data_IF_124157479657
#
_entry.id   IF_124157479657
#
_cell.length_a   1.000
_cell.length_b   1.000
_cell.length_c   1.000
_cell.angle_alpha   90.00
_cell.angle_beta   90.00
_cell.angle_gamma   90.00
#
_symmetry.space_group_name_H-M   'P 1'
#
loop_
_entity.id
_entity.type
_entity.pdbx_description
1 polymer ?
#
# COMPACT_ATOMS: atom_id res chain seq x y z
N UNK A 1 4.90 -13.67 8.52
CA UNK A 1 4.28 -13.54 7.13
C UNK A 1 2.82 -14.41 7.33
N UNK A 2 2.07 -13.64 7.70
CA UNK A 2 0.44 -14.29 7.99
C UNK A 2 -0.54 -14.76 6.15
N UNK A 3 -0.45 -16.05 6.02
CA UNK A 3 -1.09 -16.72 4.95
C UNK A 3 -2.75 -16.91 5.72
N UNK A 4 -3.80 -16.28 5.04
CA UNK A 4 -5.16 -16.42 5.17
C UNK A 4 -6.03 -16.80 4.14
N UNK A 5 -7.09 -17.29 4.02
CA UNK A 5 -7.78 -17.80 2.97
C UNK A 5 -7.21 -18.74 2.24
N UNK A 6 -6.80 -19.52 2.18
CA UNK A 6 -6.12 -20.20 1.31
C UNK A 6 -6.86 -21.29 0.70
N UNK A 7 -7.56 -21.47 -0.69
CA UNK A 7 -8.58 -22.01 -1.35
C UNK A 7 -7.11 -22.94 -2.52
N UNK A 8 -8.04 -23.87 -3.33
CA UNK A 8 -7.15 -24.83 -4.09
C UNK A 8 -6.63 -23.91 -5.42
N UNK A 9 -7.47 -23.07 -5.54
CA UNK A 9 -7.21 -22.03 -6.46
C UNK A 9 -6.76 -20.48 -5.79
N UNK A 10 -6.91 -19.93 -4.96
CA UNK A 10 -6.66 -18.74 -4.36
C UNK A 10 -5.82 -18.60 -3.60
N UNK A 11 -4.81 -17.63 -2.87
CA UNK A 11 -4.43 -17.28 -1.52
C UNK A 11 -4.13 -16.15 -1.31
N UNK A 12 -4.19 -15.50 -0.21
CA UNK A 12 -3.99 -14.21 0.21
C UNK A 12 -2.77 -13.99 0.91
N UNK A 13 -2.28 -12.62 0.52
CA UNK A 13 -0.78 -12.59 1.12
C UNK A 13 -0.81 -10.82 1.73
N UNK A 14 -0.66 -10.94 2.74
CA UNK A 14 -0.37 -9.43 3.65
C UNK A 14 1.33 -8.87 3.86
N UNK A 15 1.00 -7.43 3.39
CA UNK A 15 2.35 -7.07 3.78
C UNK A 15 1.99 -5.78 4.65
N UNK A 16 1.67 -6.06 5.97
CA UNK A 16 1.37 -5.36 6.85
C UNK A 16 2.39 -4.46 7.63
N UNK A 17 3.98 -5.26 7.80
CA UNK A 17 5.32 -4.49 8.17
C UNK A 17 6.00 -4.01 7.43
N UNK A 18 7.18 -3.99 8.12
CA UNK A 18 8.17 -3.42 7.20
C UNK A 18 8.66 -4.08 6.25
N UNK A 19 9.69 -3.60 4.73
CA UNK A 19 9.80 -4.78 4.28
C UNK A 19 11.24 -4.34 4.44
N UNK A 20 12.34 -5.44 4.57
CA UNK A 20 13.31 -5.42 5.09
C UNK A 20 14.02 -6.63 4.18
N UNK A 21 15.78 -6.67 4.20
CA UNK A 21 16.78 -7.33 3.27
C UNK A 21 16.45 -8.71 3.68
N UNK A 22 16.50 -9.09 4.84
CA UNK A 22 16.42 -10.73 5.40
C UNK A 22 15.83 -10.40 6.64
N UNK A 23 15.79 -11.93 6.97
CA UNK A 23 15.38 -12.84 8.58
C UNK A 23 15.67 -11.70 9.59
N UNK A 24 17.23 -11.50 9.82
CA UNK A 24 17.97 -10.45 10.89
C UNK A 24 17.22 -8.89 10.99
N UNK A 25 16.68 -8.62 10.21
CA UNK A 25 16.01 -7.64 10.29
C UNK A 25 14.64 -7.51 10.23
N UNK A 26 13.89 -8.89 10.47
CA UNK A 26 12.72 -8.60 10.59
C UNK A 26 12.36 -8.87 12.37
N UNK A 27 12.23 -8.12 12.58
CA UNK A 27 11.50 -7.84 14.03
C UNK A 27 10.21 -7.75 15.13
N UNK A 28 9.28 -8.03 13.97
CA UNK A 28 7.97 -8.07 13.99
C UNK A 28 7.42 -9.59 12.86
N UNK A 29 6.38 -10.10 13.29
CA UNK A 29 6.01 -11.14 12.26
C UNK A 29 5.20 -11.04 10.96
N UNK A 30 5.18 -9.69 11.01
CA UNK A 30 4.34 -9.02 10.00
C UNK A 30 5.32 -8.73 9.00
N UNK A 31 6.92 -8.44 9.70
CA UNK A 31 7.91 -8.05 8.86
C UNK A 31 8.22 -8.70 7.48
N UNK A 32 8.28 -8.39 6.12
CA UNK A 32 8.78 -9.17 5.07
C UNK A 32 9.84 -8.79 4.55
N UNK A 33 10.23 -10.16 4.11
CA UNK A 33 11.87 -10.31 3.25
C UNK A 33 11.71 -10.71 2.54
N UNK A 34 12.76 -11.25 1.33
CA UNK A 34 12.68 -11.52 -0.25
C UNK A 34 12.16 -13.12 0.25
N UNK A 35 13.12 -13.68 1.11
CA UNK A 35 13.17 -15.37 0.98
C UNK A 35 11.79 -15.92 1.76
N UNK A 36 11.33 -15.06 2.46
CA UNK A 36 10.22 -15.45 2.93
C UNK A 36 8.77 -15.21 1.55
N UNK A 37 9.22 -14.21 1.05
CA UNK A 37 7.70 -14.14 -0.33
C UNK A 37 8.35 -14.82 -1.23
N UNK A 38 9.36 -15.53 -1.72
CA UNK A 38 10.11 -16.25 -2.67
C UNK A 38 9.58 -17.71 -1.91
N UNK A 39 9.82 -18.44 -0.97
CA UNK A 39 9.03 -19.49 -0.41
C UNK A 39 7.53 -19.52 -0.59
N UNK A 40 6.82 -18.45 -0.07
CA UNK A 40 5.33 -18.83 -0.16
C UNK A 40 5.28 -18.75 -1.61
N UNK A 41 5.64 -18.16 -2.66
CA UNK A 41 4.99 -17.99 -4.06
C UNK A 41 5.50 -19.06 -4.33
N UNK A 42 6.70 -20.28 -4.03
CA UNK A 42 7.05 -21.70 -4.95
C UNK A 42 5.72 -22.79 -4.02
N UNK A 43 4.80 -22.22 -2.94
CA UNK A 43 3.84 -23.13 -2.43
C UNK A 43 2.89 -22.63 -2.89
N UNK A 44 2.74 -21.79 -3.89
CA UNK A 44 1.11 -21.04 -4.12
C UNK A 44 1.22 -21.09 -5.87
N UNK A 45 2.00 -21.92 -6.40
CA UNK A 45 1.96 -22.02 -8.03
C UNK A 45 0.90 -22.88 -8.52
N UNK A 46 0.49 -21.95 -9.62
CA UNK A 46 -0.70 -21.95 -10.32
C UNK A 46 -2.15 -21.65 -9.46
N UNK A 47 -1.69 -20.83 -8.36
CA UNK A 47 -2.93 -20.07 -7.51
C UNK A 47 -2.88 -18.60 -8.10
N UNK A 48 -4.25 -17.84 -7.78
CA UNK A 48 -4.85 -16.56 -8.02
C UNK A 48 -3.90 -15.81 -6.27
N UNK A 49 -3.70 -14.44 -6.50
CA UNK A 49 -3.45 -14.18 -5.06
C UNK A 49 -3.72 -13.08 -5.16
N UNK A 50 -4.44 -12.59 -3.98
CA UNK A 50 -4.51 -11.17 -3.42
C UNK A 50 -3.61 -10.56 -2.40
N UNK A 51 -2.80 -9.36 -2.83
CA UNK A 51 -2.09 -8.62 -2.02
C UNK A 51 -2.57 -7.80 -1.44
N UNK A 52 -2.64 -7.55 0.01
CA UNK A 52 -3.05 -6.76 0.43
C UNK A 52 -1.70 -5.96 1.41
N UNK A 53 -2.03 -4.36 1.34
CA UNK A 53 -0.54 -3.58 1.71
C UNK A 53 -1.41 -3.00 2.94
N UNK A 54 -0.31 -2.42 3.82
CA UNK A 54 -0.56 -1.94 5.12
C UNK A 54 1.20 -1.84 5.23
N UNK A 55 1.48 -0.91 4.64
CA UNK A 55 3.21 -1.10 5.23
C UNK A 55 3.85 0.34 4.70
N UNK A 56 4.50 1.00 5.70
CA UNK A 56 5.52 2.27 5.36
C UNK A 56 6.79 2.12 4.40
N UNK A 57 7.23 0.69 4.02
CA UNK A 57 8.12 0.30 3.15
C UNK A 57 9.52 -0.02 3.73
N UNK A 58 10.69 0.10 3.41
CA UNK A 58 11.92 -0.22 3.84
C UNK A 58 13.32 -0.12 2.86
N UNK A 59 13.76 -1.20 3.07
CA UNK A 59 14.69 -1.81 2.03
C UNK A 59 14.08 -1.64 0.45
N UNK A 60 14.66 -0.75 0.25
CA UNK A 60 14.40 -0.57 -1.74
C UNK A 60 14.74 -1.67 -2.33
N UNK A 61 16.13 -2.52 -2.39
CA UNK A 61 16.47 -3.60 -2.98
C UNK A 61 15.43 -5.13 -2.97
N UNK A 62 15.04 -5.06 -1.51
CA UNK A 62 14.21 -5.68 -0.97
C UNK A 62 12.78 -5.52 -1.87
N UNK A 63 12.40 -4.71 -1.84
CA UNK A 63 10.92 -4.66 -2.66
C UNK A 63 10.66 -4.53 -3.77
N UNK A 64 12.20 -3.97 -4.36
CA UNK A 64 12.56 -4.22 -5.76
C UNK A 64 12.15 -5.87 -6.03
N UNK A 65 13.03 -6.59 -5.44
CA UNK A 65 12.89 -7.95 -5.58
C UNK A 65 11.85 -8.55 -5.48
N UNK A 66 11.29 -8.11 -4.55
CA UNK A 66 9.61 -8.78 -4.15
C UNK A 66 8.41 -8.15 -5.24
N UNK A 67 8.35 -7.17 -5.68
CA UNK A 67 8.07 -6.92 -6.82
C UNK A 67 8.23 -7.58 -8.15
N UNK A 68 9.43 -7.45 -8.43
CA UNK A 68 9.76 -8.43 -9.59
C UNK A 68 9.50 -10.15 -9.29
N UNK A 69 9.29 -10.61 -8.01
CA UNK A 69 8.87 -12.39 -7.90
C UNK A 69 7.45 -12.10 -8.33
N UNK A 70 6.44 -11.47 -7.46
CA UNK A 70 5.11 -10.65 -7.83
C UNK A 70 5.04 -10.62 -9.64
N UNK A 71 5.19 -9.91 -10.02
CA UNK A 71 5.33 -9.31 -11.59
C UNK A 71 5.47 -10.85 -11.80
N UNK A 72 6.16 -11.72 -11.54
CA UNK A 72 6.33 -13.04 -12.46
C UNK A 72 5.37 -14.02 -12.57
N UNK A 73 4.95 -13.95 -11.11
CA UNK A 73 4.01 -14.45 -10.55
C UNK A 73 2.63 -14.33 -11.54
N UNK A 74 2.71 -13.09 -11.72
CA UNK A 74 1.55 -12.34 -12.25
C UNK A 74 1.37 -12.96 -14.21
N UNK A 75 2.80 -12.85 -14.20
CA UNK A 75 2.41 -14.12 -16.08
C UNK A 75 1.78 -15.11 -16.01
N UNK A 76 1.59 -15.95 -15.25
CA UNK A 76 0.83 -17.26 -15.09
C UNK A 76 -0.85 -17.23 -14.18
N UNK A 77 -0.88 -16.27 -13.32
CA UNK A 77 -2.07 -16.32 -12.28
C UNK A 77 -2.08 -14.89 -12.43
N UNK A 78 -3.89 -14.46 -11.85
CA UNK A 78 -4.02 -13.22 -11.41
C UNK A 78 -3.37 -13.05 -9.91
N UNK A 79 -3.24 -11.63 -9.94
CA UNK A 79 -2.30 -10.98 -8.64
C UNK A 79 -3.17 -9.58 -8.70
N UNK A 80 -3.93 -9.51 -7.36
CA UNK A 80 -4.70 -8.73 -7.29
C UNK A 80 -4.23 -7.61 -6.27
N UNK A 81 -3.96 -6.31 -5.92
CA UNK A 81 -3.65 -5.71 -5.29
C UNK A 81 -4.53 -4.55 -4.42
N UNK A 82 -4.49 -4.78 -3.19
CA UNK A 82 -5.44 -3.67 -2.65
C UNK A 82 -4.50 -3.21 -1.24
N UNK A 83 -4.64 -1.46 -1.13
CA UNK A 83 -4.14 -0.70 -0.10
C UNK A 83 -5.03 -0.82 0.96
N UNK A 84 -4.61 -1.14 1.84
CA UNK A 84 -5.81 -1.17 3.17
C UNK A 84 -5.76 -0.30 3.83
N UNK A 85 -4.49 0.28 3.88
CA UNK A 85 -4.31 1.76 4.86
C UNK A 85 -3.04 2.58 4.32
N UNK A 86 -1.86 1.84 3.93
CA UNK A 86 -0.64 2.80 3.69
C UNK A 86 -0.16 2.08 2.41
N UNK A 87 0.42 2.50 1.48
CA UNK A 87 1.55 1.77 0.79
C UNK A 87 2.55 2.86 0.55
N UNK A 88 3.60 2.36 1.14
CA UNK A 88 4.83 3.91 1.67
C UNK A 88 6.27 3.50 0.96
N UNK A 89 6.77 4.19 0.34
CA UNK A 89 8.31 4.42 -0.30
C UNK A 89 8.51 3.08 -0.90
N UNK A 90 8.93 2.03 -0.34
CA UNK A 90 9.18 1.20 -1.31
C UNK A 90 8.20 -0.07 -1.52
N UNK A 91 6.72 -0.09 -0.41
CA UNK A 91 5.57 -0.59 -0.45
C UNK A 91 4.57 0.03 -2.08
N UNK A 92 5.12 1.21 -2.23
CA UNK A 92 4.42 2.28 -2.93
C UNK A 92 4.66 1.07 -4.90
N UNK A 93 5.57 1.10 -4.57
CA UNK A 93 6.00 0.27 -5.41
C UNK A 93 5.57 -1.30 -5.83
N UNK A 94 5.66 -1.62 -4.80
CA UNK A 94 4.72 -3.11 -4.53
C UNK A 94 3.31 -3.22 -4.81
N UNK A 95 3.14 -1.86 -4.59
CA UNK A 95 1.42 -2.31 -4.83
C UNK A 95 1.33 -2.48 -6.25
N UNK A 96 1.93 -1.80 -7.32
CA UNK A 96 2.24 -1.96 -8.84
C UNK A 96 2.41 -3.31 -9.27
N UNK A 97 2.69 -4.25 -8.46
CA UNK A 97 3.14 -5.77 -8.98
C UNK A 97 1.64 -6.41 -9.52
N UNK A 98 0.76 -6.15 -9.41
CA UNK A 98 -0.42 -6.78 -9.71
C UNK A 98 -0.46 -7.15 -11.19
N UNK A 99 -1.23 -7.99 -11.49
CA UNK A 99 -1.96 -8.53 -12.74
C UNK A 99 -2.84 -7.14 -13.24
N UNK A 100 -3.50 -6.22 -12.41
CA UNK A 100 -4.66 -5.37 -12.92
C UNK A 100 -4.16 -4.19 -11.86
N UNK A 101 -4.59 -3.37 -12.16
CA UNK A 101 -4.76 -1.36 -11.63
C UNK A 101 -4.71 -1.93 -9.98
N UNK A 102 -3.83 -1.71 -9.58
CA UNK A 102 -4.16 -1.67 -7.82
C UNK A 102 -5.16 -0.66 -7.40
N UNK A 103 -6.02 -1.32 -6.35
CA UNK A 103 -6.82 -1.00 -5.45
C UNK A 103 -6.58 0.18 -4.54
N UNK A 104 -7.11 1.01 -4.75
CA UNK A 104 -6.44 2.34 -3.69
C UNK A 104 -8.17 2.61 -3.37
N UNK A 105 -8.86 2.65 -2.11
CA UNK A 105 -9.89 3.20 -1.39
C UNK A 105 -9.81 4.54 -0.95
N UNK A 106 -10.98 5.65 -1.16
CA UNK A 106 -10.24 7.37 -0.75
C UNK A 106 -9.81 7.09 0.91
N UNK A 107 -10.16 6.38 1.57
CA UNK A 107 -9.03 6.00 2.76
C UNK A 107 -8.27 5.90 3.22
N UNK A 108 -7.24 5.05 2.21
CA UNK A 108 -6.37 4.93 1.92
C UNK A 108 -5.23 5.59 1.22
N UNK A 109 -3.85 5.33 1.44
CA UNK A 109 -3.08 6.55 0.71
C UNK A 109 -1.81 5.43 0.27
N UNK A 110 -1.33 6.00 -0.76
CA UNK A 110 -0.13 5.84 -1.46
C UNK A 110 1.09 7.28 -1.42
N UNK A 111 2.32 6.25 -0.40
CA UNK A 111 3.04 8.17 -0.21
C UNK A 111 4.24 7.33 -1.47
N UNK A 112 4.90 8.31 -1.95
CA UNK A 112 6.45 8.29 -2.71
C UNK A 112 7.11 9.54 -2.52
N UNK A 113 8.25 8.94 -2.60
CA UNK A 113 9.61 9.48 -2.24
C UNK A 113 11.01 9.07 -2.73
N UNK A 114 11.86 10.55 -2.59
CA UNK A 114 13.46 9.26 -3.05
C UNK A 114 13.82 8.45 -2.21
N UNK A 115 14.40 7.66 -2.53
CA UNK A 115 15.39 7.01 -1.71
C UNK A 115 16.49 7.76 -0.48
N UNK A 116 16.64 7.55 -0.01
CA UNK A 116 17.43 8.02 1.51
C UNK A 116 17.87 6.95 2.19
N UNK A 117 19.37 7.65 2.22
CA UNK A 117 20.36 6.66 3.34
C UNK A 117 21.13 7.69 4.54
N UNK A 118 21.43 6.83 5.41
CA UNK A 118 22.51 7.63 6.00
C UNK A 118 24.12 7.24 6.15
N UNK A 119 24.91 8.12 5.69
CA UNK A 119 25.94 8.01 5.66
C UNK A 119 27.04 8.95 6.20
N UNK A 120 28.49 8.48 6.42
CA UNK A 120 29.77 9.21 6.69
C UNK A 120 30.67 8.93 5.99
N UNK A 121 31.25 9.95 5.15
CA UNK A 121 32.84 9.77 4.50
C UNK A 121 33.27 11.18 4.35
N UNK A 122 34.25 11.34 3.35
CA UNK A 122 34.85 12.42 3.08
C UNK A 122 33.68 12.70 2.07
N UNK A 123 34.05 13.96 1.22
CA UNK A 123 33.42 15.22 0.55
C UNK A 123 33.22 14.14 -1.17
N UNK A 124 34.09 13.02 -1.85
CA UNK A 124 34.69 12.11 -2.78
C UNK A 124 33.23 11.07 -2.41
N UNK A 125 33.40 10.23 -1.20
CA UNK A 125 32.96 9.55 -0.79
C UNK A 125 30.84 9.85 -0.87
N UNK A 126 31.00 11.36 -0.07
CA UNK A 126 29.39 11.52 -0.30
C UNK A 126 28.94 12.05 -1.47
N UNK A 127 29.51 12.58 -2.40
CA UNK A 127 29.23 12.62 -3.56
C UNK A 127 28.81 11.11 -4.57
N UNK A 128 30.01 10.25 -4.24
CA UNK A 128 29.49 9.08 -4.96
C UNK A 128 28.24 8.54 -4.21
N UNK A 129 27.83 8.16 -2.95
CA UNK A 129 26.75 8.23 -2.58
C UNK A 129 25.63 8.54 -3.19
N UNK A 130 25.85 9.97 -2.77
CA UNK A 130 24.70 10.96 -3.76
C UNK A 130 24.08 10.16 -5.15
N UNK A 131 25.29 10.29 -6.07
CA UNK A 131 25.06 9.48 -7.39
C UNK A 131 24.60 8.20 -7.57
N UNK A 132 24.81 7.18 -6.34
CA UNK A 132 24.15 5.92 -6.35
C UNK A 132 22.83 6.07 -6.29
N UNK A 133 22.29 7.06 -5.23
CA UNK A 133 20.80 6.96 -4.56
C UNK A 133 19.77 7.42 -5.83
N UNK A 134 20.75 8.42 -6.72
CA UNK A 134 19.79 8.62 -7.97
C UNK A 134 19.84 8.03 -9.39
N UNK A 135 20.64 7.07 -8.91
CA UNK A 135 21.01 5.54 -9.70
C UNK A 135 19.62 4.34 -9.35
N UNK A 136 19.33 4.32 -8.44
CA UNK A 136 18.27 4.10 -7.67
C UNK A 136 16.91 4.63 -7.64
N UNK A 137 17.41 5.40 -7.47
CA UNK A 137 15.86 6.69 -7.92
C UNK A 137 15.02 6.19 -9.31
N UNK A 138 16.15 6.39 -10.41
CA UNK A 138 15.98 6.10 -11.59
C UNK A 138 15.29 4.60 -11.93
N UNK A 139 15.60 3.72 -10.98
CA UNK A 139 14.51 2.34 -10.87
C UNK A 139 13.50 2.27 -10.82
N UNK A 140 13.54 2.95 -9.39
CA UNK A 140 11.73 3.46 -8.92
C UNK A 140 11.23 3.97 -9.86
N UNK A 141 11.39 5.16 -10.65
CA UNK A 141 10.93 6.20 -11.40
C UNK A 141 10.61 5.48 -12.73
N UNK A 142 11.38 4.14 -13.10
CA UNK A 142 10.98 3.75 -14.54
C UNK A 142 9.72 2.52 -13.78
N UNK A 143 9.85 1.88 -12.80
CA UNK A 143 8.63 1.16 -12.41
C UNK A 143 7.17 2.06 -12.08
N UNK A 144 7.34 3.64 -11.57
CA UNK A 144 6.22 3.87 -11.80
C UNK A 144 5.86 4.87 -13.03
N UNK A 145 6.82 4.82 -14.10
CA UNK A 145 6.37 5.08 -15.52
C UNK A 145 5.95 4.17 -16.25
N UNK A 146 5.73 3.11 -15.81
CA UNK A 146 5.14 1.74 -16.45
C UNK A 146 3.12 1.90 -16.21
N UNK A 147 3.00 2.83 -15.06
CA UNK A 147 2.00 3.03 -14.69
C UNK A 147 0.84 3.92 -14.43
N UNK A 148 1.53 5.49 -15.29
CA UNK A 148 1.00 6.55 -15.07
C UNK A 148 -0.55 6.74 -16.02
N UNK A 149 -0.83 7.25 -15.34
CA UNK A 149 -2.42 7.74 -16.28
C UNK A 149 -1.88 8.34 -17.42
N UNK A 150 -3.01 8.16 -18.13
CA UNK A 150 -2.22 9.06 -19.66
C UNK A 150 -2.76 10.06 -19.76
N UNK A 151 -1.70 10.78 -20.23
CA UNK A 151 -1.13 12.62 -20.13
C UNK A 151 -0.32 13.26 -19.28
N UNK A 152 0.13 11.93 -17.86
CA UNK A 152 1.27 12.18 -16.76
C UNK A 152 2.57 12.39 -17.54
N UNK A 153 3.49 13.05 -16.61
CA UNK A 153 4.44 12.96 -17.43
C UNK A 153 6.05 12.25 -16.23
N UNK A 154 6.69 11.87 -16.85
CA UNK A 154 7.47 11.23 -15.74
C UNK A 154 8.20 11.91 -14.76
N UNK A 155 8.20 13.71 -15.75
CA UNK A 155 9.24 14.64 -14.62
C UNK A 155 8.16 15.23 -13.49
N UNK A 156 6.41 14.79 -13.81
CA UNK A 156 5.80 15.18 -12.83
C UNK A 156 5.68 14.31 -11.96
N UNK A 157 6.04 12.74 -11.98
CA UNK A 157 6.13 11.86 -10.85
C UNK A 157 7.77 12.53 -9.98
N UNK A 158 8.69 12.96 -10.71
CA UNK A 158 10.14 12.98 -9.94
C UNK A 158 9.93 14.35 -9.17
N UNK A 159 8.75 15.55 -9.57
CA UNK A 159 8.52 16.42 -8.38
C UNK A 159 7.90 16.14 -7.01
N UNK A 160 7.08 14.81 -7.73
CA UNK A 160 6.18 14.31 -6.60
C UNK A 160 6.80 13.68 -5.10
N UNK A 161 7.98 12.83 -5.86
CA UNK A 161 8.93 12.30 -4.99
C UNK A 161 10.07 13.35 -4.22
N UNK A 162 10.41 14.06 -5.20
CA UNK A 162 11.08 15.37 -4.52
C UNK A 162 10.28 16.08 -3.31
N UNK A 163 9.52 15.95 -3.39
CA UNK A 163 8.27 16.64 -1.82
C UNK A 163 7.84 15.59 -1.06
N UNK A 164 7.83 14.45 -1.54
CA UNK A 164 7.51 13.26 -0.45
C UNK A 164 6.22 13.59 -0.06
N UNK A 165 4.99 12.93 -1.31
CA UNK A 165 4.08 13.14 -1.74
C UNK A 165 2.75 12.38 -1.18
N UNK A 166 2.22 12.19 0.07
CA UNK A 166 1.36 11.26 0.09
C UNK A 166 -0.06 11.98 -0.84
N UNK A 167 -0.74 10.82 -1.06
CA UNK A 167 -1.75 10.89 -2.56
C UNK A 167 -2.84 9.62 -1.69
N UNK A 168 -4.01 10.06 -1.64
CA UNK A 168 -5.07 9.49 -1.15
C UNK A 168 -5.63 8.60 -1.99
N UNK A 169 -6.64 7.34 -2.65
CA UNK A 169 -7.07 6.66 -3.85
C UNK A 169 -7.38 7.73 -5.06
N UNK A 170 -8.48 8.80 -4.52
CA UNK A 170 -8.69 9.84 -5.15
C UNK A 170 -7.49 10.74 -5.70
N UNK A 171 -6.64 11.50 -4.97
CA UNK A 171 -5.52 12.17 -5.66
C UNK A 171 -4.48 11.70 -6.73
N UNK A 172 -4.36 9.87 -5.67
CA UNK A 172 -3.00 8.82 -7.05
C UNK A 172 -4.02 8.64 -8.20
N UNK A 173 -5.16 8.38 -8.11
CA UNK A 173 -5.93 8.67 -9.60
C UNK A 173 -5.92 9.52 -10.82
N UNK A 174 -5.24 10.79 -10.10
CA UNK A 174 -4.28 11.34 -10.81
C UNK A 174 -3.65 11.55 -11.88
N UNK A 175 -2.81 10.79 -10.96
CA UNK A 175 -0.94 10.62 -11.46
C UNK A 175 -1.04 9.01 -12.23
N UNK A 176 -1.92 8.39 -11.72
CA UNK A 176 -1.56 6.75 -11.21
C UNK A 176 -2.64 6.11 -12.58
N UNK A 177 -2.42 4.90 -12.91
CA UNK A 177 -3.67 3.92 -13.32
C UNK A 177 -3.77 3.39 -12.08
N UNK A 178 -4.87 3.99 -11.50
CA UNK A 178 -5.40 2.86 -10.48
C UNK A 178 -6.82 2.57 -10.19
N UNK A 179 -7.06 1.79 -9.07
CA UNK A 179 -8.81 2.09 -8.98
C UNK A 179 -9.17 2.04 -7.28
N UNK A 180 -9.76 3.07 -7.85
CA UNK A 180 -10.44 4.08 -6.66
C UNK A 180 -11.95 3.06 -6.28
N UNK A 181 -12.07 3.09 -4.91
CA UNK A 181 -13.11 2.53 -4.04
C UNK A 181 -13.66 3.98 -2.66
N UNK A 182 -14.69 3.69 -2.57
CA UNK A 182 -15.46 4.48 -1.67
C UNK A 182 -14.96 3.40 -0.54
N UNK A 183 -14.50 4.19 1.11
CA UNK A 183 -13.48 4.16 2.08
C UNK A 183 -14.32 2.58 2.62
N UNK A 184 -13.25 1.91 2.61
CA UNK A 184 -13.24 0.89 3.05
C UNK A 184 -13.46 0.45 4.63
N UNK A 185 -13.84 0.01 6.14
CA UNK A 185 -13.95 -0.60 7.03
C UNK A 185 -12.67 -1.12 7.22
N UNK A 186 -11.28 -0.67 7.09
CA UNK A 186 -10.26 -1.24 7.51
C UNK A 186 -9.11 -0.99 9.03
N UNK A 187 -9.01 -1.97 9.89
CA UNK A 187 -8.31 -1.14 10.63
C UNK A 187 -6.87 -1.40 10.62
N UNK A 188 -6.79 0.40 10.43
CA UNK A 188 -5.18 0.42 9.93
C UNK A 188 -4.23 0.57 10.61
N UNK A 189 -3.41 -0.68 11.18
CA UNK A 189 -2.59 -1.07 12.03
C UNK A 189 -0.89 0.11 11.79
N UNK A 190 -1.14 1.26 11.33
CA UNK A 190 -0.10 2.13 11.32
C UNK A 190 0.67 2.70 12.75
N UNK A 191 1.78 1.61 12.63
CA UNK A 191 2.33 1.36 14.45
C UNK A 191 2.66 2.81 15.19
N UNK A 192 3.43 3.59 14.09
CA UNK A 192 4.21 4.84 14.27
C UNK A 192 3.24 6.17 13.56
N UNK A 193 1.72 6.03 14.22
CA UNK A 193 1.32 7.42 13.98
C UNK A 193 1.99 8.72 14.38
N UNK A 194 2.81 9.42 14.49
CA UNK A 194 3.96 10.17 14.94
C UNK A 194 4.68 10.74 13.65
N UNK A 195 4.71 9.94 12.99
CA UNK A 195 5.89 9.87 11.59
C UNK A 195 4.90 10.69 10.38
N UNK A 196 3.35 10.21 10.71
CA UNK A 196 2.39 10.45 9.39
C UNK A 196 2.18 12.17 9.42
N UNK A 197 2.36 12.47 8.61
CA UNK A 197 2.05 14.33 8.89
C UNK A 197 0.93 14.60 8.96
N UNK A 198 0.50 16.20 9.71
CA UNK A 198 -0.64 16.42 10.20
C UNK A 198 -1.66 16.39 9.18
N UNK A 199 -1.16 17.25 7.78
CA UNK A 199 -2.53 16.98 7.20
C UNK A 199 -2.80 15.82 6.72
N UNK A 200 -2.37 14.68 6.39
CA UNK A 200 -2.62 13.20 6.44
C UNK A 200 -3.58 12.55 7.56
N UNK A 201 -2.76 13.08 9.15
CA UNK A 201 -3.87 12.43 10.00
C UNK A 201 -5.21 13.15 9.88
N UNK A 202 -4.98 14.44 9.81
CA UNK A 202 -6.61 15.59 9.85
C UNK A 202 -7.41 14.75 8.81
N UNK A 203 -7.01 14.43 7.85
CA UNK A 203 -8.01 13.49 6.50
C UNK A 203 -8.19 12.05 7.13
N UNK A 204 -6.98 11.40 7.84
CA UNK A 204 -8.07 10.13 8.63
C UNK A 204 -8.70 10.56 9.69
N UNK A 205 -8.68 11.47 10.06
CA UNK A 205 -9.70 11.74 11.54
C UNK A 205 -10.76 12.31 11.11
N UNK A 206 -10.71 12.84 10.05
CA UNK A 206 -12.33 13.26 9.22
C UNK A 206 -12.31 11.90 9.03
N UNK A 207 -12.30 11.28 8.20
CA UNK A 207 -12.95 10.15 7.69
C UNK A 207 -13.53 9.22 8.57
N UNK A 208 -12.83 9.06 9.44
CA UNK A 208 -13.63 8.13 11.19
C UNK A 208 -14.73 9.28 11.23
N UNK A 209 -14.69 10.34 11.61
CA UNK A 209 -15.42 11.12 12.24
C UNK A 209 -16.90 11.36 11.47
N UNK A 210 -16.67 11.30 9.87
CA UNK A 210 -17.56 11.00 9.13
C UNK A 210 -18.60 9.49 9.23
N UNK A 211 -17.68 8.44 9.04
CA UNK A 211 -18.25 7.55 9.58
C UNK A 211 -18.78 6.85 10.73
N UNK A 212 -18.38 7.05 11.83
CA UNK A 212 -19.28 7.54 13.35
C UNK A 212 -20.52 8.13 13.41
N UNK A 213 -20.80 9.37 12.59
CA UNK A 213 -21.47 9.81 12.46
C UNK A 213 -22.51 9.18 11.24
N UNK A 214 -22.65 8.62 10.49
CA UNK A 214 -22.91 7.44 9.24
C UNK A 214 -23.81 6.13 9.73
N UNK A 215 -22.80 5.53 11.02
CA UNK A 215 -23.28 4.65 11.64
C UNK A 215 -24.01 4.51 12.66
N UNK A 216 -24.10 6.30 13.19
CA UNK A 216 -24.96 6.50 14.03
C UNK A 216 -26.07 6.64 13.72
N UNK A 217 -26.33 7.34 12.40
CA UNK A 217 -27.33 7.69 11.73
C UNK A 217 -28.23 6.52 11.40
N UNK A 218 -27.27 5.28 10.85
CA UNK A 218 -28.52 4.16 10.46
C UNK A 218 -28.57 3.32 12.09
N UNK A 219 -28.43 3.65 12.75
CA UNK A 219 -28.56 2.81 14.25
C UNK A 219 -29.83 3.53 14.28
N UNK A 220 -29.82 4.83 14.36
CA UNK A 220 -30.95 5.31 15.00
C UNK A 220 -32.12 4.97 13.87
N UNK A 221 -31.90 4.80 12.31
CA UNK A 221 -33.05 4.70 11.55
C UNK A 221 -33.48 3.23 11.84
N UNK A 222 -32.32 1.90 12.05
CA UNK A 222 -33.05 0.62 12.65
C UNK A 222 -33.97 0.72 13.61
N UNK A 223 -33.50 1.43 14.69
CA UNK A 223 -34.00 1.43 16.50
C UNK A 223 -35.33 2.49 15.57
N UNK A 224 -35.66 3.19 15.09
CA UNK A 224 -36.81 4.18 14.39
C UNK A 224 -37.64 2.47 14.28
N UNK A 225 -37.35 2.16 12.81
CA UNK A 225 -38.10 1.14 11.98
C UNK A 225 -38.69 -0.47 13.24
N UNK A 226 -37.67 -0.27 14.52
CA UNK A 226 -38.19 -1.81 15.00
C UNK A 226 -39.38 -0.79 16.21
N UNK A 227 -38.92 0.06 16.30
CA UNK A 227 -40.47 0.89 17.15
C UNK A 227 -41.54 0.96 16.35
N UNK A 228 -41.91 1.50 15.12
CA UNK A 228 -42.70 1.32 14.51
C UNK A 228 -43.30 -0.26 13.90
N UNK A 229 -42.44 -1.11 13.95
CA UNK A 229 -42.78 -2.06 14.15
C UNK A 229 -43.61 -3.06 14.97
N UNK A 230 -43.47 -2.64 16.67
CA UNK A 230 -44.02 -2.54 17.96
C UNK A 230 -44.94 -2.02 17.75
N UNK A 231 -45.16 -0.83 17.77
CA UNK A 231 -46.36 -0.24 17.53
C UNK A 231 -47.66 -0.72 16.65
N UNK A 232 -47.07 -1.38 15.50
CA UNK A 232 -48.29 -1.61 14.36
C UNK A 232 -48.64 -3.15 14.73
N UNK A 233 -48.27 -3.34 15.81
CA UNK A 233 -48.59 -5.23 16.00
C UNK A 233 -49.04 -5.65 17.34
N UNK A 234 -49.75 -4.22 17.92
CA UNK A 234 -50.49 -4.28 19.01
C UNK A 234 -51.91 -3.97 19.13
N UNK A 235 -52.89 -4.44 17.88
CA UNK A 235 -54.47 -4.64 17.69
C UNK A 235 -54.53 -5.98 17.20
#
# INVERSE_FOLDING_TARGET
>A
MEVKNQTDTSADLFFYGDIVSDWWGAWQDEDQYPDAIKNFLSEQQGKDLNVYINSGGGSVFAGIAIYNMLRRHAQSNKVNVYVDGLAGSIASVIAFAGSNKPTIPSNAFLMIHNPWTSATGNAEELRKMADDLDQISTGIVNIYAEHLKEGVSIDTIKELMDKETWLNGAEASEYFDVETTDAKEYVAAVTDYAKIPEKVRKTMDSAKKNKDAADSAKKRDQIKKITINNFTKGD
#
